data_IF_270295172862
#
_entry.id   IF_270295172862
#
_cell.length_a   1.000
_cell.length_b   1.000
_cell.length_c   1.000
_cell.angle_alpha   90.00
_cell.angle_beta   90.00
_cell.angle_gamma   90.00
#
_symmetry.space_group_name_H-M   'P 1'
#
loop_
_entity.id
_entity.type
_entity.pdbx_description
1 polymer ?
#
# COMPACT_ATOMS: atom_id res chain seq x y z
N UNK A 1 -2.80 -37.15 -5.33
CA UNK A 1 -4.14 -35.48 -5.65
C UNK A 1 -2.44 -34.63 -4.41
N UNK A 2 -2.45 -34.07 -4.81
CA UNK A 2 -1.40 -32.22 -4.69
C UNK A 2 -2.56 -31.89 -4.38
N UNK A 3 -2.99 -31.62 -3.16
CA UNK A 3 -4.14 -30.28 -2.09
C UNK A 3 -3.42 -29.51 -2.64
N UNK A 4 -4.02 -28.74 -3.17
CA UNK A 4 -4.10 -27.53 -4.04
C UNK A 4 -4.40 -26.51 -2.35
N UNK A 5 -3.39 -25.47 -2.38
CA UNK A 5 -3.44 -24.02 -0.78
C UNK A 5 -4.99 -23.65 -0.79
N UNK A 6 -5.81 -23.12 -0.42
CA UNK A 6 -6.95 -22.83 0.11
C UNK A 6 -7.35 -21.53 -1.18
N UNK A 7 -8.89 -21.87 -1.40
CA UNK A 7 -9.07 -20.76 -2.07
C UNK A 7 -9.98 -19.62 -0.62
N UNK A 8 -10.28 -18.63 -2.00
CA UNK A 8 -10.80 -17.33 -1.12
C UNK A 8 -11.47 -17.30 0.05
N UNK A 9 -12.56 -18.28 0.05
CA UNK A 9 -13.13 -18.17 1.38
C UNK A 9 -12.35 -19.16 2.54
N UNK A 10 -11.35 -20.14 2.12
CA UNK A 10 -10.87 -21.03 3.42
C UNK A 10 -9.70 -19.89 3.92
N UNK A 11 -9.07 -19.24 3.27
CA UNK A 11 -8.23 -17.94 3.27
C UNK A 11 -8.99 -17.02 4.35
N UNK A 12 -10.26 -16.55 4.14
CA UNK A 12 -10.71 -15.59 4.96
C UNK A 12 -10.83 -16.16 5.74
N UNK A 13 -11.74 -17.63 6.62
CA UNK A 13 -12.03 -18.51 7.24
C UNK A 13 -10.54 -18.15 8.20
N UNK A 14 -9.76 -18.86 7.36
CA UNK A 14 -8.05 -19.39 8.70
C UNK A 14 -8.18 -17.86 9.01
N UNK A 15 -7.89 -16.45 8.22
CA UNK A 15 -7.37 -15.03 9.05
C UNK A 15 -8.59 -14.85 9.61
N UNK A 16 -9.59 -14.93 10.03
CA UNK A 16 -10.63 -14.83 10.47
C UNK A 16 -10.34 -15.29 11.86
N UNK A 17 -10.51 -16.99 11.65
CA UNK A 17 -9.87 -17.62 13.37
C UNK A 17 -8.53 -17.30 13.76
N UNK A 18 -7.20 -16.74 12.91
CA UNK A 18 -5.89 -16.01 13.39
C UNK A 18 -5.91 -14.68 14.18
N UNK A 19 -7.13 -14.11 13.51
CA UNK A 19 -7.93 -12.80 14.26
C UNK A 19 -8.67 -12.95 15.45
N UNK A 20 -9.78 -13.66 15.92
CA UNK A 20 -10.66 -13.72 16.48
C UNK A 20 -9.41 -13.54 18.33
N UNK A 21 -8.50 -14.53 18.64
CA UNK A 21 -8.14 -14.04 19.91
C UNK A 21 -6.61 -14.62 19.77
N UNK A 22 -5.56 -14.67 20.32
CA UNK A 22 -4.27 -14.92 20.61
C UNK A 22 -4.04 -16.66 21.21
N UNK A 23 -4.99 -17.00 21.86
CA UNK A 23 -4.95 -18.51 22.44
C UNK A 23 -5.66 -19.61 21.42
N UNK A 24 -6.09 -19.39 20.50
CA UNK A 24 -6.86 -20.14 19.61
C UNK A 24 -5.51 -21.30 18.73
N UNK A 25 -5.87 -22.21 18.95
CA UNK A 25 -4.99 -23.54 18.16
C UNK A 25 -5.13 -23.47 16.65
N UNK A 26 -3.95 -23.23 16.50
CA UNK A 26 -3.22 -23.67 14.63
C UNK A 26 -4.95 -24.73 14.20
N UNK A 27 -5.29 -24.23 13.14
CA UNK A 27 -6.51 -25.43 12.58
C UNK A 27 -6.03 -26.19 11.44
N UNK A 28 -4.52 -25.92 11.15
CA UNK A 28 -4.29 -27.08 9.93
C UNK A 28 -3.03 -27.94 10.94
N UNK A 29 -3.00 -28.86 10.16
CA UNK A 29 -2.53 -30.11 10.49
C UNK A 29 -0.78 -29.63 10.88
N UNK A 30 -0.44 -29.88 11.94
CA UNK A 30 1.22 -29.83 12.08
C UNK A 30 1.74 -29.88 11.07
N UNK A 31 2.72 -29.08 10.09
CA UNK A 31 3.39 -29.58 9.13
C UNK A 31 4.99 -28.31 8.96
N UNK A 32 5.97 -29.17 8.66
CA UNK A 32 7.06 -28.28 9.07
C UNK A 32 6.70 -27.25 7.72
N UNK A 33 7.16 -26.12 7.58
CA UNK A 33 6.99 -25.69 5.91
C UNK A 33 8.79 -25.89 5.14
N UNK A 34 9.76 -25.85 6.13
CA UNK A 34 10.71 -26.38 5.34
C UNK A 34 11.65 -27.51 4.59
N UNK A 35 12.07 -27.68 4.42
CA UNK A 35 12.96 -28.61 3.71
C UNK A 35 13.83 -29.75 4.69
N UNK A 36 14.12 -30.60 4.47
CA UNK A 36 15.00 -31.80 5.42
C UNK A 36 16.10 -31.16 5.63
N UNK A 37 16.78 -29.99 4.98
CA UNK A 37 18.43 -29.50 4.99
C UNK A 37 17.44 -27.82 5.65
N UNK A 38 16.25 -27.71 5.78
CA UNK A 38 16.23 -26.96 7.33
C UNK A 38 16.12 -25.29 5.79
N UNK A 39 15.91 -25.60 4.97
CA UNK A 39 15.94 -24.24 3.74
C UNK A 39 14.00 -24.21 3.23
N UNK A 40 13.85 -22.40 3.29
CA UNK A 40 12.47 -22.44 3.08
C UNK A 40 12.93 -21.36 1.33
N UNK A 41 12.51 -21.66 0.30
CA UNK A 41 13.24 -21.33 -0.89
C UNK A 41 11.97 -21.63 -2.07
N UNK A 42 12.21 -20.51 -2.99
CA UNK A 42 11.18 -20.83 -3.87
C UNK A 42 11.35 -21.89 -5.07
N UNK A 43 10.32 -22.81 -5.54
CA UNK A 43 10.64 -23.46 -6.15
C UNK A 43 11.30 -25.10 -5.76
N UNK A 44 11.06 -24.68 -4.23
CA UNK A 44 12.18 -26.33 -3.63
C UNK A 44 10.61 -26.59 -3.10
N UNK A 45 9.99 -26.30 -2.39
CA UNK A 45 8.46 -26.95 -1.66
C UNK A 45 7.68 -25.72 -1.96
N UNK A 46 6.03 -26.17 -2.00
CA UNK A 46 4.99 -25.39 -1.36
C UNK A 46 4.97 -24.46 -0.11
N UNK A 47 4.74 -23.00 -0.04
CA UNK A 47 3.87 -22.81 -0.70
C UNK A 47 4.71 -21.54 -2.01
N UNK A 48 5.76 -21.75 -2.09
CA UNK A 48 6.70 -21.03 -2.86
C UNK A 48 6.65 -21.39 -4.44
N UNK A 49 4.99 -21.34 -4.58
CA UNK A 49 5.06 -21.90 -6.04
C UNK A 49 5.57 -21.41 -6.81
N UNK A 50 5.62 -20.20 -7.65
CA UNK A 50 6.84 -19.56 -8.23
C UNK A 50 7.33 -18.50 -8.34
N UNK A 51 8.37 -18.49 -9.28
CA UNK A 51 9.15 -17.10 -9.28
C UNK A 51 9.18 -16.85 -11.03
N UNK A 52 8.81 -15.12 -11.55
CA UNK A 52 8.96 -15.13 -12.40
C UNK A 52 9.73 -14.62 -12.71
N UNK A 53 10.93 -15.10 -13.66
CA UNK A 53 12.30 -14.75 -13.57
C UNK A 53 12.49 -14.21 -15.28
N UNK A 54 11.27 -14.68 -15.99
CA UNK A 54 11.64 -14.32 -17.50
C UNK A 54 9.95 -14.36 -17.86
N UNK A 55 10.03 -13.22 -19.19
CA UNK A 55 8.30 -13.40 -19.75
C UNK A 55 8.39 -14.51 -20.09
N UNK A 56 8.93 -16.07 -20.17
CA UNK A 56 8.25 -17.58 -21.12
C UNK A 56 7.43 -17.58 -19.09
N UNK A 57 8.04 -17.22 -17.83
CA UNK A 57 7.28 -17.43 -16.59
C UNK A 57 6.33 -16.96 -16.69
N UNK A 58 5.86 -15.84 -17.12
CA UNK A 58 4.86 -14.64 -17.33
C UNK A 58 4.07 -15.34 -18.05
N UNK A 59 3.90 -15.76 -19.38
CA UNK A 59 3.44 -16.17 -20.24
C UNK A 59 2.49 -17.69 -19.88
N UNK A 60 3.29 -18.48 -19.00
CA UNK A 60 2.85 -19.63 -18.36
C UNK A 60 2.10 -19.13 -17.44
N UNK A 61 1.97 -18.48 -16.39
CA UNK A 61 0.82 -17.65 -16.00
C UNK A 61 -0.06 -16.98 -16.50
N UNK A 62 -0.14 -16.51 -17.60
CA UNK A 62 -1.12 -16.07 -18.81
C UNK A 62 -1.95 -17.11 -18.91
N UNK A 63 -1.22 -18.32 -19.28
CA UNK A 63 -2.05 -19.69 -19.94
C UNK A 63 -2.71 -20.06 -18.72
N UNK A 64 -2.57 -20.00 -17.51
CA UNK A 64 -2.63 -20.80 -16.24
C UNK A 64 -3.34 -19.88 -14.91
N UNK A 65 -4.70 -19.49 -15.31
CA UNK A 65 -5.07 -18.58 -15.00
C UNK A 65 -5.55 -18.85 -13.09
N UNK A 66 -5.76 -20.18 -12.82
CA UNK A 66 -6.06 -20.91 -11.62
C UNK A 66 -5.08 -20.77 -10.56
N UNK A 67 -3.99 -20.51 -11.00
CA UNK A 67 -2.55 -20.40 -10.36
C UNK A 67 -2.69 -19.01 -9.46
N UNK A 68 -2.48 -18.07 -9.93
CA UNK A 68 -2.50 -16.32 -9.54
C UNK A 68 -3.70 -15.86 -8.83
N UNK A 69 -4.88 -16.80 -9.07
CA UNK A 69 -6.60 -16.66 -8.57
C UNK A 69 -6.82 -17.02 -7.04
N UNK A 70 -5.51 -18.10 -6.70
CA UNK A 70 -5.79 -18.45 -5.42
C UNK A 70 -4.17 -18.57 -5.12
N UNK A 71 -3.94 -17.60 -5.01
CA UNK A 71 -2.22 -17.05 -4.68
C UNK A 71 -2.30 -16.18 -4.31
N UNK A 72 -1.02 -15.20 -3.20
CA UNK A 72 -1.16 -13.66 -2.90
C UNK A 72 0.29 -13.26 -4.11
N UNK A 73 0.00 -12.12 -4.46
CA UNK A 73 0.56 -11.98 -5.65
C UNK A 73 1.72 -10.97 -4.85
N UNK A 74 3.26 -10.93 -4.67
CA UNK A 74 4.01 -10.71 -3.91
C UNK A 74 5.13 -10.21 -5.28
N UNK A 75 5.06 -8.33 -4.67
CA UNK A 75 5.89 -8.24 -5.75
C UNK A 75 7.24 -7.66 -5.22
N UNK A 76 8.36 -7.61 -5.62
CA UNK A 76 10.07 -7.01 -5.15
C UNK A 76 10.73 -6.27 -6.34
N UNK A 77 10.11 -4.50 -5.56
CA UNK A 77 11.07 -3.48 -6.62
C UNK A 77 12.51 -3.60 -6.11
N UNK A 78 12.74 -4.38 -5.24
CA UNK A 78 14.27 -4.14 -4.56
C UNK A 78 14.80 -5.92 -4.23
N UNK A 79 15.82 -6.20 -4.21
CA UNK A 79 16.52 -7.52 -4.09
C UNK A 79 16.30 -7.78 -2.35
N UNK A 80 16.27 -6.69 -1.90
CA UNK A 80 16.74 -6.51 -0.03
C UNK A 80 15.83 -4.91 0.63
N UNK A 81 15.62 -5.29 1.38
CA UNK A 81 14.71 -4.46 2.11
C UNK A 81 15.49 -3.51 3.36
N UNK A 82 17.05 -4.02 3.58
CA UNK A 82 18.01 -3.46 4.36
C UNK A 82 18.53 -4.72 4.67
N UNK A 83 20.01 -4.47 5.51
CA UNK A 83 20.71 -4.84 6.51
C UNK A 83 20.67 -5.07 7.73
N UNK A 84 20.03 -5.95 8.39
CA UNK A 84 19.91 -6.48 9.93
C UNK A 84 21.50 -5.98 10.81
N UNK A 85 21.76 -6.43 12.31
CA UNK A 85 22.44 -6.09 13.56
C UNK A 85 23.40 -7.03 12.80
N UNK A 86 23.19 -8.60 11.96
CA UNK A 86 23.98 -9.37 11.83
C UNK A 86 24.85 -9.51 10.42
N UNK A 87 24.62 -8.25 9.94
CA UNK A 87 24.87 -8.04 8.94
C UNK A 87 24.41 -8.88 7.81
N UNK A 88 23.14 -9.08 8.02
CA UNK A 88 22.60 -10.33 7.01
C UNK A 88 21.08 -9.24 6.06
N UNK A 89 21.18 -9.27 4.58
CA UNK A 89 20.15 -9.15 4.38
C UNK A 89 19.36 -9.41 4.27
N UNK A 90 18.06 -8.72 4.28
CA UNK A 90 16.81 -9.35 4.77
C UNK A 90 15.68 -9.21 3.68
N UNK A 91 15.33 -10.08 2.76
CA UNK A 91 14.11 -10.26 1.90
C UNK A 91 12.77 -10.90 2.37
N UNK A 92 12.21 -9.22 2.77
CA UNK A 92 10.74 -9.67 4.00
C UNK A 92 9.87 -10.13 2.58
N UNK A 93 9.75 -10.64 1.71
CA UNK A 93 8.52 -11.29 0.94
C UNK A 93 8.84 -12.52 1.03
N UNK A 94 9.59 -13.23 1.70
CA UNK A 94 9.59 -14.73 2.09
C UNK A 94 8.88 -14.91 3.20
N UNK A 95 8.89 -13.67 4.01
CA UNK A 95 8.11 -13.83 5.77
C UNK A 95 6.71 -13.73 4.97
N UNK A 96 6.20 -12.96 3.98
CA UNK A 96 4.82 -12.57 3.80
C UNK A 96 4.84 -14.30 3.44
N UNK A 97 5.12 -15.00 2.71
CA UNK A 97 4.83 -15.96 1.70
C UNK A 97 4.65 -17.41 2.77
N UNK A 98 5.53 -17.20 3.93
CA UNK A 98 5.61 -18.53 4.86
C UNK A 98 4.53 -17.60 5.67
N UNK A 99 3.60 -16.55 5.95
CA UNK A 99 2.70 -16.50 7.15
C UNK A 99 1.47 -16.61 6.14
N UNK A 100 1.84 -16.30 4.74
CA UNK A 100 0.28 -16.67 4.42
C UNK A 100 -0.02 -17.82 4.09
N UNK A 101 1.05 -18.85 4.56
CA UNK A 101 0.93 -20.37 4.24
C UNK A 101 1.02 -20.91 5.38
N UNK A 102 1.17 -20.67 6.70
CA UNK A 102 1.22 -21.08 7.76
C UNK A 102 -0.53 -20.62 8.71
N UNK A 103 -0.88 -19.54 8.30
CA UNK A 103 -2.13 -19.04 8.86
C UNK A 103 -2.98 -19.64 8.31
N UNK A 104 -2.74 -19.99 6.76
CA UNK A 104 -3.95 -19.82 5.98
C UNK A 104 -3.98 -20.82 4.88
N UNK A 105 -3.04 -21.49 4.93
CA UNK A 105 -2.69 -22.23 3.73
C UNK A 105 -2.29 -22.33 2.29
N UNK A 106 -2.20 -20.70 2.34
CA UNK A 106 -2.10 -19.55 1.14
C UNK A 106 -1.03 -20.00 0.53
N UNK A 107 -0.96 -20.04 -0.73
CA UNK A 107 0.17 -19.74 -2.08
C UNK A 107 0.12 -18.61 -2.50
N UNK A 108 1.99 -17.69 -2.98
CA UNK A 108 2.37 -17.19 -3.02
C UNK A 108 3.10 -17.45 -4.69
N UNK A 109 3.03 -16.21 -5.50
CA UNK A 109 3.81 -15.89 -6.48
C UNK A 109 5.04 -15.13 -5.96
N UNK A 110 5.89 -14.77 -6.84
CA UNK A 110 6.78 -13.69 -6.77
C UNK A 110 7.23 -12.84 -8.03
N UNK A 111 7.07 -12.23 -7.96
CA UNK A 111 7.45 -11.45 -8.78
C UNK A 111 8.74 -10.54 -8.55
N UNK A 112 9.91 -10.61 -8.91
CA UNK A 112 11.02 -9.99 -8.96
C UNK A 112 11.18 -8.84 -10.16
N UNK A 113 10.55 -7.58 -9.82
CA UNK A 113 10.74 -6.53 -10.87
C UNK A 113 12.07 -5.91 -11.02
N UNK A 114 12.73 -5.83 -10.04
CA UNK A 114 14.03 -5.72 -10.12
C UNK A 114 15.13 -6.43 -10.61
N UNK A 115 14.55 -7.63 -10.54
CA UNK A 115 15.85 -8.31 -11.18
C UNK A 115 15.22 -8.69 -13.13
N UNK A 116 13.83 -8.74 -13.38
CA UNK A 116 12.81 -8.62 -14.54
C UNK A 116 13.40 -7.77 -15.38
N UNK A 117 13.03 -6.22 -14.48
CA UNK A 117 12.38 -5.44 -15.53
C UNK A 117 11.00 -5.19 -15.45
N UNK A 118 10.18 -4.60 -16.12
CA UNK A 118 9.38 -4.11 -16.32
C UNK A 118 8.53 -5.06 -17.27
N UNK A 119 7.80 -5.87 -16.81
CA UNK A 119 6.83 -6.48 -18.44
C UNK A 119 5.89 -5.72 -18.71
N UNK A 120 5.09 -5.89 -19.52
CA UNK A 120 4.04 -4.84 -20.33
C UNK A 120 2.51 -4.75 -19.28
N UNK A 121 2.77 -3.74 -18.67
CA UNK A 121 1.42 -3.54 -17.65
C UNK A 121 0.33 -3.63 -18.41
N UNK A 122 0.23 -3.71 -19.95
CA UNK A 122 -1.53 -4.09 -20.03
C UNK A 122 -1.33 -5.59 -19.86
N UNK A 123 -0.32 -6.24 -19.61
CA UNK A 123 -0.62 -7.94 -18.79
C UNK A 123 -0.49 -8.13 -18.10
N UNK A 124 0.38 -7.35 -17.03
CA UNK A 124 0.46 -7.16 -15.43
C UNK A 124 -0.85 -7.15 -14.95
N UNK A 125 -1.12 -5.85 -15.16
CA UNK A 125 -2.50 -5.32 -14.30
C UNK A 125 -3.90 -6.22 -14.17
N UNK A 126 -3.68 -6.61 -14.93
CA UNK A 126 -5.09 -7.81 -15.56
C UNK A 126 -4.48 -9.14 -14.17
N UNK A 127 -3.35 -9.78 -14.18
CA UNK A 127 -3.14 -11.11 -13.63
C UNK A 127 -3.08 -9.99 -12.27
N UNK A 128 -2.52 -9.05 -12.00
CA UNK A 128 -2.43 -8.57 -10.27
C UNK A 128 -3.83 -8.41 -9.84
N UNK A 129 -4.66 -7.44 -10.05
CA UNK A 129 -6.01 -7.79 -10.04
C UNK A 129 -6.70 -9.23 -10.08
N UNK A 130 -6.71 -9.71 -10.53
CA UNK A 130 -7.51 -11.24 -10.31
C UNK A 130 -6.58 -12.43 -9.14
N UNK A 131 -5.59 -11.65 -8.96
CA UNK A 131 -4.83 -12.21 -7.75
C UNK A 131 -5.95 -12.54 -6.30
N UNK A 132 -5.72 -12.91 -5.20
CA UNK A 132 -6.42 -12.78 -3.67
C UNK A 132 -5.97 -11.74 -3.32
N UNK A 133 -4.58 -11.14 -2.93
CA UNK A 133 -4.38 -9.89 -2.76
C UNK A 133 -2.62 -9.37 -3.57
N UNK A 134 -2.66 -7.86 -4.05
CA UNK A 134 -0.84 -7.96 -4.26
C UNK A 134 -0.50 -6.95 -3.13
N UNK A 135 0.66 -7.55 -2.73
CA UNK A 135 1.77 -6.99 -2.43
C UNK A 135 3.38 -6.58 -2.45
N UNK A 136 2.94 -5.33 -2.24
CA UNK A 136 4.15 -4.51 -2.90
C UNK A 136 5.17 -3.94 -1.84
N UNK A 137 6.75 -5.17 -1.96
CA UNK A 137 7.43 -4.76 -0.98
C UNK A 137 8.32 -3.69 -0.93
N UNK A 138 9.07 -3.35 0.04
CA UNK A 138 10.15 -2.82 0.41
C UNK A 138 11.27 -2.72 -0.61
N UNK A 139 12.67 -1.65 -0.10
CA UNK A 139 13.53 -1.89 -1.05
C UNK A 139 14.37 -0.81 0.00
N UNK A 140 15.74 -0.81 -0.56
CA UNK A 140 16.96 0.33 -0.37
C UNK A 140 16.78 1.39 -0.88
N UNK A 141 16.19 1.91 -2.08
CA UNK A 141 16.16 3.20 -2.95
C UNK A 141 15.57 3.96 -1.77
N UNK A 142 15.88 5.57 -2.30
CA UNK A 142 14.83 6.33 -2.09
C UNK A 142 13.95 7.05 -2.77
N UNK A 143 12.48 6.62 -2.76
CA UNK A 143 11.64 7.43 -3.62
C UNK A 143 12.06 8.85 -4.52
N UNK A 144 12.47 9.55 -3.06
CA UNK A 144 12.59 11.35 -3.29
C UNK A 144 13.78 11.49 -4.26
N UNK A 145 15.09 10.72 -4.77
CA UNK A 145 16.28 10.03 -5.25
C UNK A 145 16.25 9.64 -6.42
N UNK A 146 15.86 9.75 -7.77
CA UNK A 146 15.83 8.66 -8.71
C UNK A 146 17.40 8.26 -9.07
N UNK A 147 18.41 8.94 -8.72
CA UNK A 147 19.99 8.37 -8.74
C UNK A 147 20.14 7.55 -8.14
N UNK A 148 19.46 6.82 -7.05
CA UNK A 148 19.60 5.48 -6.53
C UNK A 148 18.87 4.44 -6.86
N UNK A 149 18.01 4.74 -7.85
CA UNK A 149 17.15 3.75 -9.11
C UNK A 149 18.21 3.38 -10.06
N UNK A 150 19.56 2.97 -9.87
CA UNK A 150 20.44 2.61 -11.10
C UNK A 150 20.46 1.14 -10.90
N UNK A 151 20.41 0.79 -9.92
CA UNK A 151 20.41 -1.07 -9.89
C UNK A 151 19.15 -1.43 -9.23
N UNK A 152 17.79 -2.23 -9.31
CA UNK A 152 17.77 -3.56 -10.53
C UNK A 152 17.08 -3.04 -11.56
N UNK A 153 17.36 -3.67 -12.46
CA UNK A 153 16.47 -3.56 -13.89
C UNK A 153 15.39 -2.26 -14.18
N UNK A 154 14.92 -2.01 -12.66
CA UNK A 154 13.80 -1.18 -13.00
C UNK A 154 14.12 0.23 -12.59
N UNK A 155 13.62 1.05 -13.36
CA UNK A 155 13.37 2.41 -12.86
C UNK A 155 12.72 3.22 -12.26
N UNK A 156 12.83 4.11 -11.25
CA UNK A 156 12.00 4.60 -10.55
C UNK A 156 10.52 4.85 -11.35
N UNK A 157 10.86 5.37 -12.51
CA UNK A 157 9.42 5.52 -13.34
C UNK A 157 8.66 4.14 -13.97
N UNK A 158 9.30 3.32 -13.59
CA UNK A 158 8.60 2.38 -14.39
C UNK A 158 7.86 1.53 -12.86
N UNK A 159 8.72 1.68 -11.99
CA UNK A 159 7.88 1.57 -10.18
C UNK A 159 6.51 2.63 -10.06
N UNK A 160 6.71 4.14 -10.16
CA UNK A 160 5.83 4.74 -10.24
C UNK A 160 4.75 4.50 -11.21
N UNK A 161 4.87 4.21 -12.31
CA UNK A 161 3.83 3.92 -13.91
C UNK A 161 3.40 2.79 -12.80
N UNK A 162 3.84 1.72 -12.73
CA UNK A 162 3.62 0.41 -11.95
C UNK A 162 2.27 0.81 -10.63
N UNK A 163 2.61 1.39 -9.84
CA UNK A 163 1.96 1.79 -8.59
C UNK A 163 0.76 2.57 -9.41
N UNK A 164 0.39 3.33 -10.37
CA UNK A 164 -0.42 4.38 -10.81
C UNK A 164 -1.51 3.42 -11.14
N UNK A 165 -0.88 2.63 -12.21
CA UNK A 165 -1.47 1.61 -12.79
C UNK A 165 -2.41 0.37 -11.49
N UNK A 166 -1.96 0.27 -10.25
CA UNK A 166 -2.54 -0.56 -9.30
C UNK A 166 -3.78 0.45 -8.91
N UNK A 167 -2.92 1.55 -8.35
CA UNK A 167 -3.70 2.22 -7.75
C UNK A 167 -5.30 2.74 -8.52
N UNK A 168 -5.32 3.16 -9.92
CA UNK A 168 -6.27 2.81 -10.31
C UNK A 168 -7.30 1.07 -10.88
N UNK A 169 -6.22 0.34 -10.87
CA UNK A 169 -6.90 -1.11 -11.07
C UNK A 169 -8.28 -1.37 -10.56
N UNK A 170 -8.44 -0.66 -8.93
CA UNK A 170 -9.50 -1.07 -8.00
C UNK A 170 -10.85 -1.08 -8.38
N UNK A 171 -11.04 -1.99 -8.44
CA UNK A 171 -12.82 -2.45 -9.26
C UNK A 171 -13.22 -3.70 -7.83
N UNK A 172 -14.66 -3.60 -8.10
CA UNK A 172 -15.53 -4.48 -7.04
C UNK A 172 -14.98 -6.69 -7.42
N UNK A 173 -14.27 -6.70 -8.64
CA UNK A 173 -13.84 -7.38 -8.41
C UNK A 173 -12.33 -7.95 -8.41
N UNK A 174 -11.61 -7.02 -8.35
CA UNK A 174 -10.23 -6.70 -8.24
C UNK A 174 -9.33 -7.28 -7.00
N UNK A 175 -8.30 -7.41 -6.79
CA UNK A 175 -7.59 -7.96 -5.84
C UNK A 175 -7.48 -6.30 -4.79
N UNK A 176 -7.51 -6.41 -3.69
CA UNK A 176 -6.65 -5.09 -2.68
C UNK A 176 -5.19 -4.70 -2.89
N UNK A 177 -4.61 -4.21 -2.55
CA UNK A 177 -3.01 -3.83 -2.57
C UNK A 177 -2.73 -3.33 -1.11
N UNK A 178 -1.42 -4.21 -1.01
CA UNK A 178 -0.91 -3.87 0.73
C UNK A 178 0.97 -3.15 -0.34
N UNK A 179 0.64 -2.18 0.47
CA UNK A 179 2.51 -1.35 -0.14
C UNK A 179 3.12 -1.21 1.09
N UNK A 180 4.36 -1.69 1.29
CA UNK A 180 5.18 -1.55 2.46
C UNK A 180 6.35 -0.98 2.15
N UNK A 181 7.01 0.06 3.13
CA UNK A 181 7.93 1.01 3.21
C UNK A 181 8.09 1.43 2.05
N UNK A 182 9.29 1.17 1.00
CA UNK A 182 9.74 1.87 -0.50
C UNK A 182 8.48 2.35 -1.44
N UNK A 183 7.42 0.80 -0.85
CA UNK A 183 5.98 0.90 -1.90
C UNK A 183 4.97 2.17 -1.23
N UNK A 184 4.79 2.21 0.14
CA UNK A 184 4.40 3.12 0.84
C UNK A 184 4.73 4.63 -0.09
N UNK A 185 6.20 4.64 0.09
CA UNK A 185 6.66 6.15 -0.53
C UNK A 185 6.46 6.31 -2.25
N UNK A 186 6.55 5.20 -2.57
CA UNK A 186 5.69 5.11 -4.28
C UNK A 186 4.85 5.18 -4.34
N UNK A 187 3.70 4.86 -3.44
CA UNK A 187 2.02 5.09 -3.63
C UNK A 187 2.01 6.38 -3.01
N UNK A 188 2.66 7.38 -2.19
CA UNK A 188 2.18 8.34 -1.71
C UNK A 188 2.73 9.55 -3.30
N UNK A 189 3.72 9.19 -3.93
CA UNK A 189 4.24 10.10 -5.04
C UNK A 189 3.37 9.80 -6.20
N UNK A 190 3.01 8.47 -6.18
CA UNK A 190 1.74 8.54 -7.19
C UNK A 190 0.54 8.94 -7.09
N UNK A 191 0.01 8.80 -5.82
CA UNK A 191 -1.30 9.89 -5.37
C UNK A 191 -0.99 11.47 -6.01
N UNK A 192 0.14 11.89 -5.46
CA UNK A 192 0.10 13.40 -6.23
C UNK A 192 0.45 13.51 -7.74
N UNK A 193 1.12 12.03 -8.63
CA UNK A 193 1.47 12.40 -10.06
C UNK A 193 0.45 12.07 -10.66
N UNK A 194 -0.78 11.50 -9.84
CA UNK A 194 -2.23 10.84 -10.34
C UNK A 194 -3.38 12.32 -10.61
N UNK A 195 -3.06 13.15 -9.20
CA UNK A 195 -3.78 14.58 -9.28
C UNK A 195 -3.47 15.84 -10.06
N UNK A 196 -2.50 15.59 -10.43
CA UNK A 196 -1.43 16.44 -11.23
C UNK A 196 -1.78 16.31 -12.77
N UNK A 197 -2.24 15.05 -13.17
CA UNK A 197 -2.29 14.18 -14.39
C UNK A 197 -4.07 14.62 -14.78
N UNK A 198 -4.70 14.50 -13.30
CA UNK A 198 -6.34 14.60 -13.28
C UNK A 198 -6.67 16.20 -13.54
N UNK A 199 -5.81 17.45 -12.60
CA UNK A 199 -5.85 18.59 -13.13
C UNK A 199 -5.53 19.16 -14.24
N UNK A 200 -4.15 18.50 -15.12
CA UNK A 200 -3.74 19.24 -16.03
C UNK A 200 -4.87 18.50 -17.42
N UNK A 201 -5.47 16.98 -17.35
CA UNK A 201 -6.31 16.75 -18.63
C UNK A 201 -7.89 17.47 -18.22
N UNK A 202 -8.00 18.18 -17.16
CA UNK A 202 -9.31 18.21 -17.07
C UNK A 202 -9.25 19.81 -17.49
N UNK A 203 -7.81 20.65 -17.44
CA UNK A 203 -7.70 21.86 -17.47
C UNK A 203 -7.52 21.93 -19.08
N UNK A 204 -6.58 20.91 -19.59
CA UNK A 204 -6.47 20.99 -21.14
C UNK A 204 -7.87 21.04 -21.98
N UNK A 205 -8.33 20.34 -21.27
CA UNK A 205 -9.96 19.32 -22.20
C UNK A 205 -10.30 21.00 -22.42
N UNK A 206 -10.58 21.52 -24.04
CA UNK A 206 -11.33 22.21 -24.56
C UNK A 206 -13.28 22.23 -24.70
N UNK A 207 -13.16 20.76 -25.19
CA UNK A 207 -15.08 20.71 -25.51
C UNK A 207 -15.25 18.92 -24.73
N UNK A 208 -16.22 18.86 -24.16
CA UNK A 208 -16.62 17.29 -23.81
C UNK A 208 -18.32 17.23 -24.91
N UNK A 209 -17.90 16.61 -25.96
CA UNK A 209 -18.92 16.22 -27.02
C UNK A 209 -20.49 15.73 -25.79
N UNK A 210 -20.63 15.12 -25.59
CA UNK A 210 -22.00 14.64 -24.52
C UNK A 210 -22.24 16.01 -22.80
N UNK A 211 -21.38 16.79 -22.99
CA UNK A 211 -21.37 18.28 -21.91
C UNK A 211 -22.40 19.53 -22.79
N UNK A 212 -23.65 19.22 -22.97
CA UNK A 212 -24.19 20.25 -24.20
C UNK A 212 -23.77 21.70 -23.84
N UNK A 213 -24.22 21.89 -22.39
CA UNK A 213 -23.92 23.24 -21.89
C UNK A 213 -22.51 23.39 -21.15
N UNK A 214 -21.35 22.79 -21.30
CA UNK A 214 -20.22 22.73 -20.69
C UNK A 214 -20.32 22.78 -19.24
N UNK A 215 -21.40 22.67 -18.28
CA UNK A 215 -21.63 22.79 -17.04
C UNK A 215 -20.79 21.55 -16.35
N UNK A 216 -20.02 20.54 -16.62
CA UNK A 216 -19.58 19.59 -16.07
C UNK A 216 -18.03 20.16 -16.13
N UNK A 217 -17.63 20.22 -17.77
CA UNK A 217 -16.26 20.57 -17.53
C UNK A 217 -16.15 21.97 -16.68
N UNK A 218 -16.78 22.95 -16.81
CA UNK A 218 -16.95 24.11 -16.02
C UNK A 218 -16.76 24.25 -14.33
N UNK A 219 -17.39 23.19 -13.69
CA UNK A 219 -17.02 22.44 -12.96
C UNK A 219 -16.09 22.18 -12.39
N UNK A 220 -15.79 21.00 -13.14
CA UNK A 220 -14.37 20.19 -13.15
C UNK A 220 -13.17 21.30 -13.31
N UNK A 221 -13.11 22.38 -14.38
CA UNK A 221 -12.06 23.12 -14.19
C UNK A 221 -11.87 24.47 -12.83
N UNK A 222 -13.17 24.53 -12.56
CA UNK A 222 -12.89 25.82 -10.87
C UNK A 222 -12.55 24.52 -10.39
N UNK A 223 -13.33 23.07 -9.62
CA UNK A 223 -12.15 22.51 -8.71
C UNK A 223 -10.41 22.05 -9.12
N UNK A 224 -10.38 21.67 -10.26
CA UNK A 224 -9.12 21.51 -10.95
C UNK A 224 -8.06 22.84 -10.86
N UNK A 225 -8.43 23.85 -10.68
CA UNK A 225 -8.01 25.34 -10.26
C UNK A 225 -7.77 25.45 -8.67
N UNK A 226 -8.72 24.61 -7.73
CA UNK A 226 -8.33 25.14 -6.65
C UNK A 226 -7.38 24.53 -6.25
N UNK A 227 -7.45 22.81 -6.68
CA UNK A 227 -6.39 21.77 -6.48
C UNK A 227 -5.59 22.37 -6.85
N UNK A 228 -4.60 22.94 -8.23
CA UNK A 228 -3.32 23.39 -8.93
C UNK A 228 -2.99 24.50 -8.00
N UNK A 229 -4.03 25.34 -7.09
CA UNK A 229 -3.42 26.40 -6.27
C UNK A 229 -3.57 25.87 -4.85
N UNK A 230 -3.78 24.82 -4.12
CA UNK A 230 -3.18 24.25 -2.93
C UNK A 230 -2.08 23.76 -2.85
N UNK A 231 -2.00 22.92 -3.97
CA UNK A 231 -0.65 22.03 -4.33
C UNK A 231 0.33 23.10 -4.50
N UNK A 232 0.49 23.95 -5.78
CA UNK A 232 1.57 25.00 -5.51
C UNK A 232 2.17 25.71 -4.08
N UNK A 233 0.99 25.60 -2.92
CA UNK A 233 1.18 26.48 -2.13
C UNK A 233 1.41 25.81 -0.75
N UNK A 234 1.18 24.64 -0.51
CA UNK A 234 1.77 23.75 0.34
C UNK A 234 2.87 23.98 0.80
N UNK A 235 3.65 23.94 1.92
CA UNK A 235 4.93 23.82 2.65
C UNK A 235 4.92 22.50 3.47
N UNK A 236 6.12 21.62 2.96
CA UNK A 236 6.23 20.54 4.12
C UNK A 236 7.20 21.27 4.82
N UNK A 237 6.42 21.40 6.17
CA UNK A 237 7.79 21.21 7.45
C UNK A 237 8.30 20.57 8.70
N UNK A 238 9.49 20.45 8.31
CA UNK A 238 9.66 19.52 9.28
C UNK A 238 9.77 19.74 10.73
N UNK A 239 9.59 18.79 11.74
CA UNK A 239 9.41 18.93 13.23
C UNK A 239 10.12 20.35 14.14
N UNK A 240 11.36 20.11 13.58
CA UNK A 240 12.60 21.33 13.57
C UNK A 240 12.40 22.88 12.94
N UNK A 241 11.27 23.12 12.24
CA UNK A 241 10.25 24.23 11.67
C UNK A 241 11.02 24.69 10.41
N UNK A 242 12.22 23.73 9.73
CA UNK A 242 12.80 23.98 8.43
C UNK A 242 11.98 23.70 7.66
N UNK A 243 11.64 24.14 6.15
CA UNK A 243 10.65 23.87 5.24
C UNK A 243 11.82 22.99 4.20
N UNK A 244 11.11 21.89 4.06
CA UNK A 244 12.00 21.03 3.08
C UNK A 244 11.23 20.91 1.31
N UNK A 245 10.25 21.39 1.45
CA UNK A 245 9.67 21.38 0.27
C UNK A 245 8.70 22.37 0.18
N UNK A 246 8.41 23.25 -1.23
CA UNK A 246 6.96 23.99 -1.51
C UNK A 246 6.61 23.52 -2.67
N UNK A 247 5.15 23.34 -2.42
CA UNK A 247 4.56 23.02 -4.00
C UNK A 247 4.86 21.60 -3.97
N UNK A 248 3.51 21.09 -4.84
CA UNK A 248 3.41 19.42 -5.37
C UNK A 248 4.08 19.43 -6.29
N UNK A 249 4.76 20.12 -7.31
CA UNK A 249 6.12 19.93 -8.29
C UNK A 249 7.84 19.89 -7.50
N UNK A 250 7.53 19.97 -6.33
CA UNK A 250 8.93 20.01 -5.35
C UNK A 250 9.24 18.38 -5.84
N UNK A 251 10.69 17.75 -5.45
CA UNK A 251 10.71 16.34 -5.65
C UNK A 251 10.74 16.05 -3.95
N UNK A 252 10.68 16.28 -2.93
CA UNK A 252 10.68 16.55 -1.92
C UNK A 252 8.88 16.51 -1.23
N UNK A 253 7.83 16.43 -2.26
CA UNK A 253 6.61 17.26 -1.48
C UNK A 253 5.92 15.59 -0.80
N UNK A 254 6.60 14.59 -1.69
CA UNK A 254 6.04 13.37 -1.06
C UNK A 254 6.54 12.67 0.33
N UNK A 255 7.56 12.57 -0.20
CA UNK A 255 9.02 11.82 0.53
C UNK A 255 10.31 12.43 0.89
N UNK A 256 10.63 12.75 2.17
CA UNK A 256 11.45 13.17 2.35
C UNK A 256 12.42 12.38 3.74
N UNK A 257 14.10 12.47 3.39
CA UNK A 257 14.87 12.59 4.70
C UNK A 257 13.95 12.34 5.81
N UNK A 258 13.70 11.29 6.75
CA UNK A 258 13.32 11.46 7.97
C UNK A 258 14.38 12.27 8.74
N UNK A 259 14.04 12.83 9.92
CA UNK A 259 14.97 13.42 11.03
C UNK A 259 16.11 12.45 11.31
N UNK A 260 15.56 11.14 12.22
CA UNK A 260 15.67 10.35 12.67
C UNK A 260 16.32 8.98 11.78
N UNK A 261 16.62 8.06 12.11
CA UNK A 261 16.99 6.71 11.19
C UNK A 261 15.47 5.69 12.23
N UNK A 262 14.71 5.44 11.48
CA UNK A 262 13.95 4.01 12.27
C UNK A 262 14.20 2.79 11.47
N UNK A 263 14.78 2.25 12.75
CA UNK A 263 15.17 0.51 12.78
C UNK A 263 14.84 0.18 13.96
N UNK A 264 14.18 -1.19 13.78
CA UNK A 264 14.47 -1.95 15.08
C UNK A 264 12.47 -1.78 15.76
N UNK A 265 12.52 -2.30 16.53
CA UNK A 265 11.08 -1.91 17.19
C UNK A 265 10.74 -0.73 17.62
N UNK A 266 9.22 -0.33 16.77
CA UNK A 266 8.61 0.64 17.25
C UNK A 266 7.30 0.72 17.23
N UNK A 267 6.50 1.57 18.28
CA UNK A 267 4.80 1.64 18.40
C UNK A 267 4.31 2.46 17.80
N UNK A 268 2.63 1.96 17.18
CA UNK A 268 1.67 2.36 16.49
C UNK A 268 0.76 3.42 17.06
N UNK A 269 0.93 4.56 17.22
CA UNK A 269 0.06 5.50 17.77
C UNK A 269 -1.50 5.66 16.95
N UNK A 270 -2.68 5.83 17.01
CA UNK A 270 -3.77 6.63 16.46
C UNK A 270 -3.40 7.93 15.84
N UNK A 271 -3.27 8.02 14.49
CA UNK A 271 -3.10 8.58 13.71
C UNK A 271 -3.59 10.45 14.19
N UNK A 272 -3.26 11.23 14.81
CA UNK A 272 -4.14 12.74 15.23
C UNK A 272 -3.89 13.72 14.31
N UNK A 273 -5.25 14.20 13.68
CA UNK A 273 -4.99 15.69 13.02
C UNK A 273 -4.82 16.69 13.60
N UNK A 274 -3.43 17.29 13.30
CA UNK A 274 -2.93 18.52 13.65
C UNK A 274 -3.94 19.76 14.53
N UNK A 275 -4.04 20.59 15.56
CA UNK A 275 -4.56 21.62 15.41
C UNK A 275 -3.91 22.92 14.34
N UNK A 276 -5.34 23.00 13.97
CA UNK A 276 -5.40 24.44 12.76
C UNK A 276 -4.30 25.86 13.21
N UNK A 277 -4.51 25.63 14.62
CA UNK A 277 -3.76 26.97 15.45
C UNK A 277 -2.42 26.79 15.45
N UNK A 278 -1.66 26.00 15.27
CA UNK A 278 -0.45 24.95 15.65
C UNK A 278 0.59 24.57 14.07
N UNK A 279 -0.66 24.67 13.13
CA UNK A 279 0.41 23.85 11.80
C UNK A 279 -0.16 25.23 10.90
N UNK A 280 1.10 24.74 9.82
CA UNK A 280 1.23 25.50 8.57
C UNK A 280 -0.01 24.73 7.57
N UNK A 281 -0.60 23.30 7.87
CA UNK A 281 -1.60 22.70 7.00
C UNK A 281 -2.71 23.66 6.49
N UNK A 282 -2.94 23.62 5.50
CA UNK A 282 -4.67 24.44 5.24
C UNK A 282 -5.96 23.70 6.13
N UNK A 283 -6.37 24.55 6.26
CA UNK A 283 -8.04 24.17 7.65
C UNK A 283 -8.82 22.79 7.00
N UNK A 284 -8.38 22.98 5.73
CA UNK A 284 -9.76 22.39 4.48
C UNK A 284 -9.42 21.04 4.13
N UNK A 285 -8.01 20.72 4.48
CA UNK A 285 -7.19 19.64 4.44
C UNK A 285 -7.15 19.01 5.51
N UNK A 286 -7.47 19.19 7.01
CA UNK A 286 -7.74 19.31 8.15
C UNK A 286 -9.30 18.00 8.08
N UNK A 287 -9.70 19.27 8.17
CA UNK A 287 -11.61 19.23 7.95
C UNK A 287 -11.86 17.95 7.37
N UNK A 288 -11.65 17.86 6.39
CA UNK A 288 -11.15 16.61 5.59
C UNK A 288 -10.90 15.22 5.49
N UNK A 289 -9.88 15.40 6.54
CA UNK A 289 -9.22 14.14 6.75
C UNK A 289 -10.12 13.76 8.59
N UNK A 290 -10.35 14.84 9.11
CA UNK A 290 -11.47 14.57 10.15
C UNK A 290 -12.90 13.79 9.71
N UNK A 291 -13.19 14.59 8.10
CA UNK A 291 -15.00 13.90 7.63
C UNK A 291 -14.22 12.51 7.76
N UNK A 292 -13.63 11.72 7.02
CA UNK A 292 -13.27 10.67 6.40
C UNK A 292 -12.87 9.86 7.86
N UNK A 293 -11.86 10.72 8.63
CA UNK A 293 -11.79 9.39 9.91
C UNK A 293 -13.27 9.35 10.94
N UNK A 294 -14.40 10.12 10.32
CA UNK A 294 -15.19 9.93 11.78
C UNK A 294 -16.38 8.92 10.35
N UNK A 295 -16.74 9.34 9.16
CA UNK A 295 -17.28 8.28 8.06
C UNK A 295 -16.82 6.68 7.78
N UNK A 296 -15.40 6.55 8.48
CA UNK A 296 -14.88 4.89 8.22
C UNK A 296 -13.64 5.29 9.44
N UNK A 297 -14.41 4.71 10.28
CA UNK A 297 -13.52 4.32 11.58
C UNK A 297 -12.30 3.27 10.72
N UNK A 298 -10.90 3.08 11.44
CA UNK A 298 -9.76 2.44 10.74
C UNK A 298 -9.69 1.68 11.54
N UNK A 299 -9.20 0.49 10.49
CA UNK A 299 -8.89 -1.04 11.09
C UNK A 299 -7.61 -1.07 11.68
N UNK A 300 -6.92 0.25 11.98
CA UNK A 300 -5.73 -0.24 12.75
C UNK A 300 -6.17 0.92 14.22
N UNK A 301 -7.32 1.76 13.89
CA UNK A 301 -7.83 2.19 15.19
C UNK A 301 -8.46 1.09 15.66
N UNK A 302 -9.04 0.27 15.75
CA UNK A 302 -9.76 -0.77 16.67
C UNK A 302 -8.46 -1.50 16.81
N UNK A 303 -7.69 -1.95 16.20
CA UNK A 303 -6.94 -3.26 16.63
C UNK A 303 -5.85 -1.87 18.13
N UNK A 304 -5.79 -1.15 18.17
CA UNK A 304 -4.90 -0.26 18.87
C UNK A 304 -6.05 0.22 20.48
N UNK A 305 -7.13 0.55 19.41
CA UNK A 305 -8.20 0.67 20.63
C UNK A 305 -8.70 -0.49 21.67
N UNK A 306 -8.57 -1.72 20.73
CA UNK A 306 -9.23 -3.22 21.24
C UNK A 306 -8.52 -3.52 22.33
N UNK A 307 -7.00 -3.21 22.41
CA UNK A 307 -6.08 -3.96 22.67
C UNK A 307 -5.21 -2.82 24.05
N UNK A 308 -5.78 -1.80 24.37
CA UNK A 308 -5.34 -0.95 24.98
C UNK A 308 -3.64 -0.80 25.29
N UNK A 309 -3.32 -0.77 24.59
CA UNK A 309 -1.45 -1.01 24.44
C UNK A 309 -1.25 -0.69 22.94
N UNK A 310 0.08 0.15 23.00
CA UNK A 310 1.01 0.13 22.04
C UNK A 310 1.17 -1.09 21.14
N UNK A 311 0.97 -1.09 19.97
CA UNK A 311 1.15 -1.52 18.97
C UNK A 311 2.39 -2.06 18.19
N UNK A 312 3.49 -3.10 18.54
CA UNK A 312 4.76 -3.28 18.26
C UNK A 312 4.63 -3.48 16.49
N UNK A 313 6.20 -2.80 16.25
CA UNK A 313 6.52 -3.33 14.93
C UNK A 313 7.72 -3.15 14.50
N UNK A 314 8.39 -3.34 13.78
CA UNK A 314 9.62 -3.71 12.87
C UNK A 314 9.69 -2.33 12.00
N UNK A 315 10.54 -1.60 11.93
CA UNK A 315 11.05 -0.65 10.86
C UNK A 315 12.65 -1.02 10.32
N UNK A 316 12.58 -0.44 9.35
CA UNK A 316 13.54 -0.38 8.34
C UNK A 316 13.81 0.54 7.68
N UNK A 317 13.63 1.96 7.48
CA UNK A 317 14.03 2.83 6.74
C UNK A 317 14.48 4.06 6.88
N UNK A 318 14.87 5.42 6.48
CA UNK A 318 15.20 6.25 5.93
C UNK A 318 14.41 7.42 5.76
N UNK A 319 13.72 7.51 4.87
CA UNK A 319 12.73 8.56 4.62
C UNK A 319 11.29 8.52 5.18
N UNK A 320 10.44 9.36 5.15
CA UNK A 320 9.23 9.53 5.91
C UNK A 320 8.22 9.85 4.49
N UNK A 321 7.15 9.34 4.17
CA UNK A 321 6.32 10.04 3.71
C UNK A 321 5.62 11.38 4.80
N UNK A 322 5.51 12.53 4.02
CA UNK A 322 4.89 13.91 4.51
C UNK A 322 3.55 13.87 5.10
N UNK A 323 3.17 14.24 5.98
CA UNK A 323 2.24 14.28 6.67
C UNK A 323 0.69 15.17 5.26
N UNK A 324 1.52 16.67 5.02
CA UNK A 324 0.67 17.26 4.40
C UNK A 324 0.34 16.87 2.89
N UNK A 325 1.43 15.86 2.09
CA UNK A 325 1.03 15.35 1.00
C UNK A 325 -0.04 14.75 1.08
N UNK A 326 -0.29 13.70 2.18
CA UNK A 326 -1.43 12.68 1.96
C UNK A 326 -2.45 13.61 2.55
N UNK A 327 -2.66 14.83 3.33
CA UNK A 327 -3.93 15.48 3.73
C UNK A 327 -4.24 16.16 2.40
N UNK A 328 -3.21 16.66 1.39
CA UNK A 328 -3.70 17.21 0.25
C UNK A 328 -4.33 16.26 -0.37
N UNK A 329 -3.56 15.26 -0.48
CA UNK A 329 -4.06 13.82 -1.33
C UNK A 329 -5.65 13.76 -1.29
N UNK A 330 -5.98 13.61 0.22
CA UNK A 330 -7.10 13.24 0.31
C UNK A 330 -8.25 14.06 0.22
N UNK A 331 -7.73 15.11 0.52
CA UNK A 331 -9.04 16.85 0.30
C UNK A 331 -8.83 16.62 -1.33
N UNK A 332 -7.96 16.65 -2.11
CA UNK A 332 -8.01 16.78 -3.36
C UNK A 332 -9.23 15.10 -4.32
N UNK A 333 -8.75 14.27 -3.68
CA UNK A 333 -9.97 13.66 -4.40
C UNK A 333 -11.25 13.56 -3.97
N UNK A 334 -11.63 13.78 -2.66
CA UNK A 334 -12.93 14.28 -1.95
C UNK A 334 -13.71 15.38 -3.43
N UNK A 335 -12.54 16.50 -3.38
CA UNK A 335 -13.01 17.31 -4.24
C UNK A 335 -13.37 16.79 -5.15
N UNK A 336 -12.55 16.51 -6.00
CA UNK A 336 -13.13 15.95 -7.26
C UNK A 336 -13.91 14.43 -7.68
N UNK A 337 -13.84 14.30 -6.53
CA UNK A 337 -15.20 13.07 -6.48
C UNK A 337 -16.35 13.77 -6.40
N UNK A 338 -16.66 15.03 -5.48
CA UNK A 338 -18.03 15.60 -5.16
C UNK A 338 -18.48 16.24 -6.88
N UNK A 339 -17.31 17.13 -7.40
CA UNK A 339 -17.28 17.17 -8.17
C UNK A 339 -17.94 16.69 -9.80
N UNK A 340 -17.60 15.53 -9.43
CA UNK A 340 -17.66 14.19 -10.36
C UNK A 340 -18.98 14.04 -10.35
N UNK A 341 -19.50 13.35 -9.03
CA UNK A 341 -20.60 12.81 -8.83
C UNK A 341 -22.00 13.77 -9.64
N UNK A 342 -22.07 14.47 -9.72
CA UNK A 342 -23.49 15.55 -10.59
C UNK A 342 -23.22 15.11 -12.13
N UNK A 343 -22.15 14.89 -12.98
CA UNK A 343 -22.40 14.87 -13.83
C UNK A 343 -21.69 13.36 -14.57
N UNK A 344 -21.63 12.32 -13.76
CA UNK A 344 -20.81 11.33 -13.73
C UNK A 344 -20.82 10.09 -14.94
N UNK A 345 -22.25 10.35 -15.47
CA UNK A 345 -23.18 9.63 -16.70
C UNK A 345 -22.33 10.46 -17.72
N UNK A 346 -21.96 12.02 -18.12
CA UNK A 346 -20.79 12.82 -18.83
C UNK A 346 -19.71 12.10 -19.06
N UNK A 347 -19.14 12.33 -17.81
CA UNK A 347 -17.95 12.42 -17.60
C UNK A 347 -17.31 10.47 -18.22
N UNK A 348 -18.29 9.86 -17.46
CA UNK A 348 -18.31 7.82 -18.07
C UNK A 348 -18.31 7.46 -19.46
N UNK A 349 -18.79 8.77 -19.93
CA UNK A 349 -18.59 8.75 -21.62
C UNK A 349 -18.06 9.78 -22.53
N UNK A 350 -16.85 9.97 -22.13
CA UNK A 350 -15.85 11.30 -22.53
C UNK A 350 -14.22 10.45 -22.19
N UNK A 351 -13.41 10.90 -23.27
CA UNK A 351 -12.17 10.55 -22.69
C UNK A 351 -11.54 10.73 -21.28
N UNK A 352 -12.17 12.20 -20.17
CA UNK A 352 -12.32 11.98 -18.81
C UNK A 352 -12.96 11.09 -18.13
N UNK A 353 -13.29 10.16 -18.49
CA UNK A 353 -13.72 8.43 -17.78
C UNK A 353 -12.57 7.97 -16.48
N UNK A 354 -11.31 8.13 -16.82
CA UNK A 354 -10.57 7.56 -16.25
C UNK A 354 -10.97 8.18 -14.97
N UNK A 355 -11.47 9.37 -14.90
CA UNK A 355 -11.65 9.57 -13.17
C UNK A 355 -12.43 9.12 -12.80
N UNK A 356 -12.94 8.22 -12.89
CA UNK A 356 -13.74 7.51 -12.21
C UNK A 356 -13.22 6.59 -11.59
N UNK A 357 -12.04 6.23 -12.03
CA UNK A 357 -10.98 4.99 -11.13
C UNK A 357 -10.47 5.71 -10.01
N UNK A 358 -9.78 7.03 -10.27
CA UNK A 358 -9.32 7.55 -8.74
C UNK A 358 -9.47 7.11 -7.79
N UNK A 359 -8.92 7.01 -6.77
CA UNK A 359 -9.26 7.10 -5.40
C UNK A 359 -10.56 8.15 -4.73
N UNK A 360 -11.21 7.95 -3.83
CA UNK A 360 -11.94 8.50 -3.26
C UNK A 360 -11.63 9.51 -2.45
N UNK A 361 -10.29 8.58 -1.87
CA UNK A 361 -9.67 9.57 -0.37
C UNK A 361 -8.20 8.54 -0.08
N UNK A 362 -7.25 9.23 0.54
CA UNK A 362 -6.37 8.61 1.11
C UNK A 362 -6.22 9.42 2.68
N UNK A 363 -6.77 8.06 3.35
CA UNK A 363 -6.67 8.55 5.06
C UNK A 363 -5.41 7.75 5.55
N UNK A 364 -4.96 8.58 6.44
CA UNK A 364 -3.53 8.39 7.35
C UNK A 364 -4.49 7.78 8.90
N UNK A 365 -4.00 6.63 8.47
CA UNK A 365 -4.20 5.67 10.30
C UNK A 365 -3.33 5.76 11.21
N UNK A 366 -1.69 6.24 11.26
CA UNK A 366 -1.73 5.87 12.15
C UNK A 366 -0.05 6.86 11.94
N UNK A 367 0.59 7.15 13.42
CA UNK A 367 1.70 7.35 13.28
C UNK A 367 2.77 6.32 14.18
N UNK A 368 4.44 6.96 13.81
CA UNK A 368 5.09 5.71 14.66
C UNK A 368 5.52 6.77 16.00
N UNK A 369 5.68 5.71 17.14
CA UNK A 369 6.38 6.80 18.47
C UNK A 369 7.36 6.50 19.15
N UNK A 370 8.71 6.84 19.11
CA UNK A 370 9.59 6.19 20.23
C UNK A 370 9.99 7.16 21.33
N UNK A 371 9.61 6.39 22.74
CA UNK A 371 10.19 7.25 23.68
C UNK A 371 9.21 8.54 24.51
N UNK A 372 7.89 8.62 24.06
CA UNK A 372 7.14 9.28 24.23
C UNK A 372 7.01 10.63 22.92
N UNK A 373 8.02 9.96 21.80
CA UNK A 373 7.74 11.44 20.66
C UNK A 373 7.56 10.85 19.80
N UNK A 374 6.63 11.32 18.71
CA UNK A 374 6.70 10.85 17.14
C UNK A 374 7.69 11.11 16.53
N UNK A 375 7.78 9.77 15.59
CA UNK A 375 9.32 9.91 14.78
C UNK A 375 8.38 9.86 13.00
N UNK A 376 7.71 9.36 13.06
CA UNK A 376 6.88 9.24 11.85
C UNK A 376 5.55 10.00 11.53
N UNK A 377 4.44 10.63 11.40
CA UNK A 377 3.59 11.33 11.37
C UNK A 377 2.59 10.16 10.33
N UNK A 378 2.98 10.12 9.26
CA UNK A 378 2.04 9.31 8.57
C UNK A 378 2.93 7.82 8.35
N UNK A 379 2.48 7.04 8.94
CA UNK A 379 3.45 5.57 8.85
C UNK A 379 2.09 4.66 8.30
N UNK A 380 1.29 5.02 8.25
CA UNK A 380 -0.05 3.82 7.64
C UNK A 380 -1.05 4.62 6.71
N UNK A 381 -1.43 4.59 5.49
CA UNK A 381 -2.52 4.86 5.08
C UNK A 381 -3.55 4.10 4.47
N UNK A 382 -4.90 4.12 4.50
CA UNK A 382 -5.94 3.82 3.82
C UNK A 382 -6.35 4.50 2.63
N UNK A 383 -6.76 3.90 1.43
CA UNK A 383 -6.82 3.94 0.44
C UNK A 383 -8.26 3.72 0.25
N UNK A 384 -8.96 4.68 0.09
CA UNK A 384 -10.41 4.17 -0.32
C UNK A 384 -10.94 4.74 -1.77
N UNK A 385 -12.07 3.51 -2.31
CA UNK A 385 -12.67 4.00 -3.66
C UNK A 385 -13.44 3.95 -3.31
N UNK A 386 -14.77 4.65 -4.01
CA UNK A 386 -16.11 4.73 -3.49
C UNK A 386 -16.96 4.47 -4.88
N UNK A 387 -17.74 3.42 -5.26
CA UNK A 387 -18.43 2.56 -6.02
C UNK A 387 -19.45 4.08 -6.17
N UNK A 388 -19.59 4.63 -7.55
CA UNK A 388 -20.34 5.14 -7.55
C UNK A 388 -21.70 5.73 -7.45
N UNK A 389 -22.39 4.27 -8.10
CA UNK A 389 -24.00 4.03 -8.10
C UNK A 389 -24.34 3.62 -6.53
N UNK A 390 -23.41 2.23 -6.20
CA UNK A 390 -23.72 1.59 -4.64
C UNK A 390 -23.30 1.46 -3.34
N UNK A 391 -22.27 3.27 -3.52
CA UNK A 391 -21.51 4.09 -2.51
C UNK A 391 -20.86 2.58 -1.49
N UNK A 392 -20.59 1.48 -2.03
CA UNK A 392 -19.58 0.61 -1.49
C UNK A 392 -18.13 0.94 -1.55
N UNK A 393 -17.59 0.44 -0.48
CA UNK A 393 -16.00 0.80 0.07
C UNK A 393 -15.68 0.06 0.12
N UNK A 394 -13.92 0.15 -1.13
CA UNK A 394 -13.06 -0.59 -1.26
C UNK A 394 -11.74 -0.26 -0.84
N UNK A 395 -10.80 -1.11 -0.24
CA UNK A 395 -9.46 -0.46 0.54
C UNK A 395 -8.51 -0.68 0.47
N UNK A 396 -7.46 -0.44 -0.32
CA UNK A 396 -6.16 -0.86 -0.12
C UNK A 396 -5.12 0.06 1.08
N UNK A 397 -3.79 -0.46 1.27
CA UNK A 397 -3.43 -0.35 2.68
C UNK A 397 -1.77 -0.07 1.80
N UNK A 398 -1.54 0.96 2.66
CA UNK A 398 -0.25 1.38 2.74
C UNK A 398 0.85 1.19 4.46
N UNK A 399 2.02 1.05 4.14
CA UNK A 399 2.86 0.91 5.68
C UNK A 399 4.29 1.52 5.35
N UNK A 400 4.41 2.10 6.03
CA UNK A 400 5.90 2.23 5.88
C UNK A 400 6.94 1.40 6.71
N UNK A 401 6.16 0.76 7.67
CA UNK A 401 6.58 -0.88 8.55
C UNK A 401 6.96 -1.73 7.76
N UNK A 402 7.70 -2.57 8.20
CA UNK A 402 7.43 -4.05 8.16
C UNK A 402 6.38 -4.82 8.93
N UNK A 403 5.13 -4.91 8.65
CA UNK A 403 4.61 -5.88 9.61
C UNK A 403 5.03 -7.19 9.46
N UNK A 404 5.46 -7.53 8.45
CA UNK A 404 5.48 -9.28 8.16
C UNK A 404 6.76 -9.86 8.93
N UNK A 405 7.78 -8.57 9.61
CA UNK A 405 9.17 -8.84 10.12
C UNK A 405 8.84 -9.30 11.45
N UNK A 406 9.42 -10.37 12.25
CA UNK A 406 9.92 -10.58 13.32
C UNK A 406 10.80 -9.59 14.46
N UNK A 407 10.77 -9.42 15.65
CA UNK A 407 11.35 -8.66 16.18
C UNK A 407 13.22 -8.82 16.12
N UNK A 408 13.27 -9.71 15.42
CA UNK A 408 14.63 -10.04 14.88
C UNK A 408 15.18 -9.76 13.61
N UNK A 409 14.22 -9.48 12.91
CA UNK A 409 14.58 -8.42 11.56
C UNK A 409 15.41 -9.16 10.77
N UNK A 410 14.89 -10.59 10.67
CA UNK A 410 15.35 -11.64 9.78
C UNK A 410 14.35 -12.43 8.95
N UNK A 411 14.86 -12.66 7.37
CA UNK A 411 13.95 -13.58 6.62
C UNK A 411 13.99 -14.90 7.36
N UNK A 412 12.77 -15.51 6.80
CA UNK A 412 12.45 -16.78 7.21
C UNK A 412 13.43 -17.94 6.42
N UNK A 413 14.10 -18.37 6.52
CA UNK A 413 15.28 -19.67 6.03
C UNK A 413 16.55 -18.74 7.24
N UNK A 414 16.52 -17.69 7.57
CA UNK A 414 17.59 -17.54 8.24
C UNK A 414 17.49 -17.56 9.75
N UNK A 415 16.41 -18.15 10.14
CA UNK A 415 16.27 -17.89 11.47
C UNK A 415 15.14 -19.14 12.21
N UNK A 416 14.69 -20.07 12.75
CA UNK A 416 14.12 -21.14 12.95
C UNK A 416 12.90 -20.79 12.47
N UNK A 417 11.71 -22.10 12.50
CA UNK A 417 10.29 -21.75 11.49
C UNK A 417 9.97 -21.58 12.56
N UNK A 418 9.26 -20.25 12.92
CA UNK A 418 8.21 -19.47 13.33
C UNK A 418 6.80 -20.64 13.87
N UNK A 419 6.22 -20.73 14.89
CA UNK A 419 5.29 -21.91 15.33
C UNK A 419 4.40 -20.77 15.26
N UNK A 420 3.10 -21.25 15.01
CA UNK A 420 1.71 -20.75 14.55
C UNK A 420 1.65 -19.98 16.21
N UNK A 421 1.40 -20.17 17.30
CA UNK A 421 1.41 -19.46 18.26
C UNK A 421 2.60 -18.15 18.66
N UNK A 422 3.67 -18.38 17.93
CA UNK A 422 4.49 -17.21 17.98
C UNK A 422 4.40 -16.06 17.29
N UNK A 423 3.61 -16.28 15.49
CA UNK A 423 2.84 -15.39 14.90
C UNK A 423 1.63 -14.76 15.66
N UNK A 424 1.06 -15.62 16.29
CA UNK A 424 -0.36 -14.85 16.98
C UNK A 424 0.59 -13.96 18.04
N UNK A 425 1.53 -13.95 18.48
CA UNK A 425 1.89 -12.80 19.55
C UNK A 425 2.70 -11.46 18.77
N UNK A 426 3.00 -11.80 17.89
CA UNK A 426 3.51 -10.49 16.73
C UNK A 426 2.39 -9.91 16.18
N UNK A 427 2.51 -8.22 17.20
CA UNK A 427 1.63 -7.11 16.86
C UNK A 427 1.08 -6.97 14.99
N UNK A 428 2.48 -6.80 14.66
CA UNK A 428 2.49 -6.70 13.07
C UNK A 428 2.31 -7.65 12.25
N UNK A 429 2.89 -9.00 12.66
CA UNK A 429 1.50 -10.03 11.72
C UNK A 429 -0.11 -10.08 11.72
N UNK A 430 -0.18 -9.73 13.54
CA UNK A 430 -1.77 -9.87 13.50
C UNK A 430 -2.11 -8.33 13.05
N UNK A 431 -1.61 -7.59 12.78
CA UNK A 431 -1.49 -6.41 12.02
C UNK A 431 -1.76 -6.43 10.29
N UNK A 432 -1.01 -7.21 9.71
CA UNK A 432 -0.88 -7.70 8.35
C UNK A 432 -1.85 -8.59 8.13
N UNK A 433 -2.12 -9.73 8.69
CA UNK A 433 -3.75 -10.63 8.51
C UNK A 433 -4.95 -9.62 8.73
N UNK A 434 -5.05 -8.55 9.48
CA UNK A 434 -6.19 -7.87 9.42
C UNK A 434 -6.09 -6.85 8.25
N UNK A 435 -4.95 -6.28 8.00
CA UNK A 435 -5.19 -5.73 6.33
C UNK A 435 -5.35 -6.82 5.34
N UNK A 436 -5.18 -7.68 5.24
CA UNK A 436 -5.24 -8.76 4.07
C UNK A 436 -6.57 -8.94 4.23
N UNK A 437 -7.32 -9.46 5.66
CA UNK A 437 -8.71 -9.69 5.95
C UNK A 437 -9.47 -8.70 5.54
N UNK A 438 -9.27 -7.85 5.87
CA UNK A 438 -10.07 -6.47 5.18
C UNK A 438 -10.16 -6.43 3.81
N UNK A 439 -8.78 -6.40 3.18
CA UNK A 439 -9.06 -5.81 1.58
C UNK A 439 -9.48 -6.71 1.28
N UNK A 440 -9.59 -8.02 0.98
CA UNK A 440 -9.83 -9.18 0.69
C UNK A 440 -11.17 -9.79 0.60
N UNK A 441 -12.40 -8.92 1.97
CA UNK A 441 -13.54 -8.74 2.23
C UNK A 441 -14.54 -7.81 1.12
N UNK A 442 -13.67 -6.61 0.99
CA UNK A 442 -14.33 -5.15 0.06
C UNK A 442 -14.42 -5.44 -1.46
#
# INVERSE_FOLDING_TARGET
MIERGSDLESTLIFFGRFLADRSSQDPLPEKTLFSEQGTFEWGEIPPLEKVINSEEDWQFILQNPQIFRSSLFIIEPWDHVGINELSETVRASKNIAFIAQKIADCDSILFPVWQTGTLNLDSVIPILSASMAVILEGGNASVHNPTEWTYPNCSRENMLTLVEHLLLSRSPQSAPVIMICVSHQLAAESNIRLLQNAVNDVINTEKNSRDEDDEALLCLKAICEKIRSVGENIKIEKRDGRIVAQGWNDINFSVVLNEDKEIGERHLLPYKTPKAKNSMIPIELLEAHQVMAHEYEGIIDRMILEHGRDVAISMFHYDEVNEESILFANWAYMALHNAIVPHRYIIAGSHLSWLLQLPYSVKILASTEANGEILTECSCTCINYKDFETNKIRRSFTCQFHPELLNDLREIGKRPEPSYSELKESDGIRLLIRLLYHGMQE
#
